data_IF_613833390717
#
_entry.id   IF_613833390717
#
_cell.length_a   1.000
_cell.length_b   1.000
_cell.length_c   1.000
_cell.angle_alpha   90.00
_cell.angle_beta   90.00
_cell.angle_gamma   90.00
#
_symmetry.space_group_name_H-M   'P 1'
#
loop_
_entity.id
_entity.type
_entity.pdbx_description
1 polymer ?
#
# COMPACT_ATOMS: atom_id res chain seq x y z
N UNK A 1 15.91 -15.83 -0.06
CA UNK A 1 14.87 -16.88 0.21
C UNK A 1 13.80 -16.92 -0.99
N UNK A 2 12.99 -18.45 -1.33
CA UNK A 2 12.36 -17.65 -2.59
C UNK A 2 11.50 -16.73 -2.55
N UNK A 3 10.80 -15.89 -3.71
CA UNK A 3 9.91 -14.68 -3.37
C UNK A 3 8.40 -15.61 -2.99
N UNK A 4 8.56 -16.78 -3.60
CA UNK A 4 6.97 -17.38 -3.68
C UNK A 4 6.41 -17.82 -2.01
N UNK A 5 7.37 -17.97 -1.40
CA UNK A 5 6.81 -17.43 0.35
C UNK A 5 6.36 -16.93 0.90
N UNK A 6 6.37 -15.31 0.16
CA UNK A 6 5.53 -14.30 -0.13
C UNK A 6 3.95 -13.98 -0.52
N UNK A 7 3.75 -15.34 -1.28
CA UNK A 7 2.83 -15.36 -2.01
C UNK A 7 1.37 -15.25 -0.82
N UNK A 8 0.67 -14.64 -0.51
CA UNK A 8 -0.29 -14.32 0.42
C UNK A 8 -1.40 -15.88 0.04
N UNK A 9 -1.78 -16.91 0.87
CA UNK A 9 -3.00 -17.62 0.58
C UNK A 9 -3.89 -17.90 1.29
N UNK A 10 -4.15 -16.94 2.25
CA UNK A 10 -5.68 -16.90 2.94
C UNK A 10 -5.72 -15.30 3.20
N UNK A 11 -7.66 -15.41 2.94
CA UNK A 11 -8.47 -14.28 3.02
C UNK A 11 -8.63 -13.40 4.49
N UNK A 12 -7.63 -13.06 4.67
CA UNK A 12 -7.23 -12.06 6.26
C UNK A 12 -7.89 -10.79 5.98
N UNK A 13 -8.37 -10.25 7.31
CA UNK A 13 -8.99 -8.70 7.25
C UNK A 13 -8.04 -7.71 7.22
N UNK A 14 -8.14 -6.44 6.59
CA UNK A 14 -6.93 -5.44 6.30
C UNK A 14 -6.79 -5.10 8.05
N UNK A 15 -8.37 -5.03 8.52
CA UNK A 15 -8.10 -4.43 10.26
C UNK A 15 -7.44 -5.03 10.62
N UNK A 16 -7.65 -6.67 10.97
CA UNK A 16 -6.78 -7.61 11.86
C UNK A 16 -4.81 -7.59 11.63
N UNK A 17 -4.86 -7.20 10.19
CA UNK A 17 -2.98 -6.95 9.59
C UNK A 17 -2.96 -5.71 10.14
N UNK A 18 -3.66 -4.66 10.38
CA UNK A 18 -2.86 -3.57 10.69
C UNK A 18 -2.76 -3.41 12.03
N UNK A 19 -3.93 -3.99 12.94
CA UNK A 19 -3.89 -4.36 14.16
C UNK A 19 -2.35 -4.90 14.91
N UNK A 20 -2.46 -5.93 14.11
CA UNK A 20 -1.15 -6.93 14.34
C UNK A 20 0.38 -6.38 13.68
N UNK A 21 0.35 -5.20 12.91
CA UNK A 21 1.03 -4.27 12.71
C UNK A 21 1.48 -3.36 13.47
N UNK A 22 0.57 -3.58 15.00
CA UNK A 22 0.54 -2.58 16.20
C UNK A 22 -0.02 -1.20 15.48
N UNK A 23 -0.86 -1.01 14.62
CA UNK A 23 -1.65 0.55 14.53
C UNK A 23 -2.44 0.36 15.43
N UNK A 24 -3.47 1.24 16.08
CA UNK A 24 -4.48 1.30 16.72
C UNK A 24 -5.69 1.53 15.90
N UNK A 25 -6.34 0.64 15.66
CA UNK A 25 -7.71 0.53 15.07
C UNK A 25 -9.11 0.72 15.47
N UNK A 26 -8.73 1.30 16.85
CA UNK A 26 -10.07 1.68 17.79
C UNK A 26 -11.07 2.68 16.93
N UNK A 27 -10.26 3.68 15.94
CA UNK A 27 -10.80 5.01 15.51
C UNK A 27 -11.93 4.32 13.96
N UNK A 28 -11.76 2.92 14.11
CA UNK A 28 -12.59 2.62 12.82
C UNK A 28 -14.06 1.74 13.00
N UNK A 29 -13.72 1.64 14.64
CA UNK A 29 -15.59 1.57 15.21
C UNK A 29 -16.30 2.57 15.30
N UNK A 30 -15.77 3.76 14.49
CA UNK A 30 -16.94 5.04 14.48
C UNK A 30 -16.64 5.70 13.11
N UNK A 31 -18.01 6.35 12.69
CA UNK A 31 -17.42 7.19 11.76
C UNK A 31 -17.05 8.64 12.06
N UNK A 32 -17.10 9.40 10.94
CA UNK A 32 -16.72 10.94 11.21
C UNK A 32 -16.92 11.72 12.22
N UNK A 33 -18.46 11.26 12.48
CA UNK A 33 -19.50 12.38 13.42
C UNK A 33 -19.33 11.67 14.95
N UNK A 34 -18.98 10.49 14.94
CA UNK A 34 -18.77 9.55 16.14
C UNK A 34 -20.08 8.47 16.09
N UNK A 35 -20.27 8.25 15.42
CA UNK A 35 -21.76 7.17 15.39
C UNK A 35 -20.98 5.64 15.09
N UNK A 36 -20.85 4.77 16.20
CA UNK A 36 -20.58 3.05 16.05
C UNK A 36 -20.85 2.66 15.10
N UNK A 37 -19.94 2.09 14.00
CA UNK A 37 -19.99 1.54 12.56
C UNK A 37 -20.51 -0.37 13.35
N UNK A 38 -21.60 -0.53 12.59
CA UNK A 38 -21.78 -2.21 12.25
C UNK A 38 -20.46 -3.55 12.48
N UNK A 39 -19.95 -2.93 11.76
CA UNK A 39 -18.74 -3.64 11.27
C UNK A 39 -18.17 -2.92 10.63
N UNK A 40 -16.95 -2.87 12.09
CA UNK A 40 -15.53 -1.99 11.75
C UNK A 40 -14.48 -2.07 10.64
N UNK A 41 -14.58 -3.91 10.30
CA UNK A 41 -13.87 -4.14 9.55
C UNK A 41 -14.04 -3.45 8.10
N UNK A 42 -15.41 -3.29 7.99
CA UNK A 42 -16.07 -2.53 6.62
C UNK A 42 -16.17 -1.48 6.84
N UNK A 43 -15.58 -0.65 7.52
CA UNK A 43 -15.57 0.73 7.41
C UNK A 43 -15.01 1.42 6.40
N UNK A 44 -15.80 1.79 5.00
CA UNK A 44 -14.82 2.91 4.09
C UNK A 44 -14.14 3.78 4.32
N UNK A 45 -13.67 4.54 5.35
CA UNK A 45 -12.88 5.09 6.07
C UNK A 45 -11.47 4.46 5.90
N UNK A 46 -11.24 3.34 6.22
CA UNK A 46 -10.07 2.64 6.71
C UNK A 46 -9.96 1.04 5.10
N UNK A 47 -10.42 0.62 5.37
CA UNK A 47 -10.89 -0.74 4.60
C UNK A 47 -10.24 -0.34 3.31
N UNK A 48 -10.52 0.48 2.80
CA UNK A 48 -9.76 0.62 1.00
C UNK A 48 -8.44 0.91 1.52
N UNK A 49 -7.98 2.08 1.93
CA UNK A 49 -6.69 2.41 2.69
C UNK A 49 -5.72 1.49 1.68
N UNK A 50 -4.77 1.80 0.98
CA UNK A 50 -3.47 1.10 0.45
C UNK A 50 -2.14 1.25 1.45
N UNK A 51 -2.44 2.18 2.83
CA UNK A 51 -1.06 2.16 3.55
C UNK A 51 -2.22 3.06 5.33
N UNK A 52 -1.17 2.93 6.12
CA UNK A 52 -1.46 3.23 7.70
C UNK A 52 -0.80 3.51 7.95
N UNK A 53 -0.52 4.23 8.75
CA UNK A 53 0.63 4.84 9.75
C UNK A 53 0.21 5.75 10.91
N UNK A 54 1.27 5.62 11.87
CA UNK A 54 1.14 6.23 13.04
C UNK A 54 3.11 7.82 13.26
N UNK A 55 3.36 8.01 13.97
CA UNK A 55 4.10 8.46 14.64
C UNK A 55 5.32 7.55 14.10
N UNK A 56 5.37 6.37 14.55
CA UNK A 56 6.23 5.34 15.05
C UNK A 56 6.67 4.34 13.71
N UNK A 57 5.13 3.60 12.81
CA UNK A 57 5.11 2.82 11.75
C UNK A 57 4.23 3.22 11.13
N UNK A 58 4.67 2.46 9.41
CA UNK A 58 4.32 2.73 8.28
C UNK A 58 3.96 1.32 8.21
N UNK A 59 2.84 1.20 7.40
CA UNK A 59 2.14 -0.19 6.87
C UNK A 59 1.91 0.41 5.47
N UNK A 60 2.68 -0.92 4.59
CA UNK A 60 2.05 -0.55 3.02
C UNK A 60 1.57 -2.07 2.76
N UNK A 61 0.22 -1.95 2.05
CA UNK A 61 -0.31 -2.98 1.10
C UNK A 61 0.36 -3.24 -0.19
N UNK A 62 0.98 -3.86 -0.39
CA UNK A 62 1.93 -3.93 -1.70
C UNK A 62 1.79 -5.48 -2.47
N UNK A 63 1.20 -5.58 -3.52
CA UNK A 63 0.88 -6.11 -4.60
C UNK A 63 2.18 -7.55 -4.79
N UNK A 64 2.00 -8.66 -4.43
CA UNK A 64 2.49 -9.66 -4.56
C UNK A 64 3.65 -10.05 -6.30
N UNK A 65 2.46 -9.84 -7.35
CA UNK A 65 2.47 -9.68 -8.64
C UNK A 65 3.59 -8.02 -8.92
N UNK A 66 4.09 -7.61 -8.39
CA UNK A 66 5.14 -6.54 -8.46
C UNK A 66 6.15 -6.38 -7.82
N UNK A 67 6.89 -7.96 -6.89
CA UNK A 67 7.58 -7.99 -6.11
C UNK A 67 8.55 -8.86 -6.97
N UNK A 68 10.10 -8.11 -7.03
CA UNK A 68 10.79 -8.96 -7.58
C UNK A 68 12.00 -9.59 -6.78
N UNK A 69 12.89 -10.16 -7.24
CA UNK A 69 14.32 -10.66 -6.70
C UNK A 69 15.71 -9.95 -7.66
N UNK A 70 15.78 -9.20 -6.58
CA UNK A 70 17.43 -8.24 -7.01
C UNK A 70 18.38 -8.34 -5.83
N UNK A 71 19.54 -9.12 -6.63
CA UNK A 71 20.98 -9.42 -5.75
C UNK A 71 20.30 -10.20 -4.17
N UNK A 72 19.45 -11.23 -4.76
CA UNK A 72 19.08 -11.82 -3.54
C UNK A 72 18.28 -11.37 -2.53
N UNK A 73 17.38 -9.98 -2.63
CA UNK A 73 16.84 -9.48 -2.05
C UNK A 73 15.16 -9.45 -2.48
N UNK A 74 14.37 -9.75 -2.06
CA UNK A 74 13.13 -9.36 -1.98
C UNK A 74 12.99 -7.48 -2.27
N UNK A 75 12.44 -7.15 -3.60
CA UNK A 75 11.80 -5.57 -3.81
C UNK A 75 10.69 -5.37 -4.15
N UNK A 76 9.98 -4.21 -4.10
CA UNK A 76 9.50 -3.60 -4.87
C UNK A 76 9.35 -2.46 -5.40
N UNK A 77 9.49 -2.07 -6.75
CA UNK A 77 9.58 -0.61 -6.89
C UNK A 77 8.34 0.36 -7.52
N UNK A 78 8.07 1.41 -6.56
CA UNK A 78 6.78 2.29 -6.60
C UNK A 78 7.14 3.71 -7.65
N UNK A 79 6.08 4.36 -7.92
CA UNK A 79 6.07 5.69 -8.49
C UNK A 79 4.88 5.92 -8.10
N UNK A 80 4.73 7.07 -6.92
CA UNK A 80 3.38 7.16 -6.36
C UNK A 80 2.87 8.14 -6.85
N UNK A 81 4.04 9.06 -7.10
CA UNK A 81 3.52 10.42 -8.47
C UNK A 81 3.26 10.03 -9.73
N UNK A 82 3.67 9.05 -10.33
CA UNK A 82 3.32 8.54 -11.70
C UNK A 82 2.23 7.78 -11.71
N UNK A 83 1.89 7.41 -11.03
CA UNK A 83 0.22 6.75 -10.35
C UNK A 83 -0.49 7.28 -10.13
N UNK A 84 -0.93 8.69 -9.60
CA UNK A 84 -1.47 9.79 -9.33
C UNK A 84 -1.19 10.10 -10.57
N UNK A 85 -1.04 10.59 -11.49
CA UNK A 85 -0.98 11.35 -12.92
C UNK A 85 -1.94 10.88 -13.99
N UNK A 86 -1.18 9.26 -13.54
CA UNK A 86 -2.26 8.89 -14.84
C UNK A 86 -3.39 8.29 -14.47
N UNK A 87 -4.31 8.32 -12.72
CA UNK A 87 -5.25 8.38 -12.73
C UNK A 87 -5.89 9.26 -12.44
N UNK A 88 -5.51 10.81 -12.58
CA UNK A 88 -5.84 11.66 -13.00
C UNK A 88 -5.87 11.88 -14.44
N UNK A 89 -5.65 11.42 -15.06
CA UNK A 89 -5.83 11.01 -16.51
C UNK A 89 -6.43 10.22 -17.43
N UNK A 90 -6.88 9.47 -15.97
CA UNK A 90 -7.90 7.96 -16.85
C UNK A 90 -9.80 8.92 -16.70
N UNK A 91 -10.13 9.10 -17.28
CA UNK A 91 -11.01 9.62 -17.66
C UNK A 91 -12.36 8.70 -17.95
N UNK A 92 -12.18 7.75 -18.30
CA UNK A 92 -13.07 6.41 -18.19
C UNK A 92 -13.46 5.98 -16.10
N UNK A 93 -12.52 6.36 -15.43
CA UNK A 93 -13.18 6.02 -14.28
C UNK A 93 -14.18 6.95 -13.64
N UNK A 94 -14.78 6.60 -12.94
CA UNK A 94 -15.78 7.42 -12.40
C UNK A 94 -15.27 8.40 -11.62
N UNK A 95 -15.47 9.86 -11.23
CA UNK A 95 -15.03 11.13 -10.18
C UNK A 95 -15.06 10.71 -8.95
N UNK A 96 -15.69 10.02 -8.81
CA UNK A 96 -15.53 9.41 -7.14
C UNK A 96 -14.14 8.12 -6.99
N UNK A 97 -14.25 7.36 -7.33
CA UNK A 97 -13.29 6.37 -7.46
C UNK A 97 -11.73 7.16 -8.19
N UNK A 98 -12.19 7.87 -8.78
CA UNK A 98 -10.73 9.16 -9.34
C UNK A 98 -9.99 9.23 -8.27
N UNK A 99 -11.18 10.88 -7.71
CA UNK A 99 -10.61 11.45 -6.73
C UNK A 99 -10.10 10.29 -5.11
N UNK A 100 -10.74 9.24 -4.79
CA UNK A 100 -10.43 8.30 -4.09
C UNK A 100 -8.80 7.64 -4.21
N UNK A 101 -8.55 7.05 -5.52
CA UNK A 101 -7.55 6.77 -5.61
C UNK A 101 -6.27 8.13 -5.81
N UNK A 102 -6.50 8.88 -6.18
CA UNK A 102 -5.60 10.12 -5.73
C UNK A 102 -5.02 9.97 -4.55
N UNK A 103 -5.99 10.53 -3.82
CA UNK A 103 -5.62 10.41 -2.29
C UNK A 103 -5.13 9.37 -1.84
N UNK A 104 -5.31 8.16 -2.20
CA UNK A 104 -4.86 7.31 -1.44
C UNK A 104 -3.22 6.92 -2.41
N UNK A 105 -3.35 7.08 -3.14
CA UNK A 105 -2.06 7.46 -4.13
C UNK A 105 -0.77 8.44 -3.46
N UNK A 106 -1.82 9.65 -3.53
CA UNK A 106 -0.84 10.60 -2.30
C UNK A 106 -0.14 10.12 -1.02
N UNK A 107 -1.44 9.88 0.31
CA UNK A 107 -1.31 9.00 1.12
C UNK A 107 -0.03 8.34 1.04
N UNK A 108 0.32 6.86 0.35
CA UNK A 108 1.38 5.98 -0.21
C UNK A 108 2.10 6.86 -0.22
N UNK A 109 2.45 7.72 -0.88
CA UNK A 109 3.79 8.00 -1.44
C UNK A 109 4.17 9.27 -0.21
N UNK A 110 3.28 9.92 0.50
CA UNK A 110 3.65 10.29 2.01
C UNK A 110 4.09 9.72 2.67
N UNK A 111 3.47 8.08 3.26
CA UNK A 111 4.11 7.14 3.86
C UNK A 111 5.38 6.87 3.39
N UNK A 112 5.76 6.84 2.11
CA UNK A 112 7.28 5.91 1.47
C UNK A 112 8.35 7.49 2.11
N UNK A 113 7.94 8.47 1.79
CA UNK A 113 8.59 9.74 2.02
C UNK A 113 8.96 9.66 3.37
N UNK A 114 7.77 9.25 4.30
CA UNK A 114 8.38 9.09 5.86
C UNK A 114 9.03 8.34 6.26
N UNK A 115 8.97 7.47 5.93
CA UNK A 115 9.59 5.96 6.43
C UNK A 115 11.11 6.29 5.36
N UNK A 116 11.47 6.38 4.41
CA UNK A 116 12.90 6.64 3.95
C UNK A 116 13.32 8.03 4.66
N UNK A 117 12.95 9.04 5.07
CA UNK A 117 13.08 10.18 5.72
C UNK A 117 13.53 10.12 6.95
N UNK A 118 13.21 9.14 7.96
CA UNK A 118 12.82 9.15 8.86
C UNK A 118 13.67 7.62 9.72
N UNK A 119 13.75 6.99 8.38
CA UNK A 119 14.22 5.79 8.19
C UNK A 119 13.52 4.24 9.17
N UNK A 120 12.42 4.63 8.91
CA UNK A 120 11.37 3.86 10.13
C UNK A 120 11.42 2.55 9.39
N UNK A 121 11.03 1.54 9.68
CA UNK A 121 10.28 0.25 9.48
C UNK A 121 9.18 0.36 9.13
N UNK A 122 9.39 -0.30 7.76
CA UNK A 122 8.74 -0.52 6.57
C UNK A 122 7.29 -2.11 7.15
N UNK A 123 6.21 -1.96 7.95
CA UNK A 123 5.34 -3.53 7.82
C UNK A 123 5.12 -3.46 6.57
N UNK A 124 4.70 -5.08 6.04
CA UNK A 124 4.55 -5.09 4.31
C UNK A 124 3.12 -5.99 4.53
N UNK A 125 2.20 -5.77 4.29
CA UNK A 125 0.69 -6.68 3.97
C UNK A 125 0.71 -7.23 2.52
N UNK A 126 1.03 -8.14 2.36
CA UNK A 126 1.41 -8.85 0.63
C UNK A 126 -0.07 -9.04 0.43
N UNK A 127 -0.07 -8.37 -0.80
CA UNK A 127 -1.33 -8.39 -1.08
C UNK A 127 -1.32 -9.13 -2.70
N UNK A 128 -2.72 -10.03 -2.80
CA UNK A 128 -2.91 -10.78 -3.77
C UNK A 128 -4.13 -11.18 -4.35
N UNK A 129 -4.56 -11.28 -5.50
CA UNK A 129 -6.17 -11.29 -6.43
C UNK A 129 -5.64 -10.50 -7.07
N UNK A 130 -6.91 -9.69 -7.90
CA UNK A 130 -7.39 -9.55 -9.17
C UNK A 130 -6.59 -7.96 -9.21
N UNK A 131 -6.50 -7.07 -10.22
CA UNK A 131 -5.87 -6.01 -10.60
C UNK A 131 -6.08 -5.51 -11.62
N UNK A 132 -6.74 -4.21 -11.17
CA UNK A 132 -7.22 -3.30 -12.23
C UNK A 132 -6.02 -2.96 -12.83
N UNK A 133 -5.91 -2.74 -14.63
CA UNK A 133 -5.42 -2.13 -15.43
C UNK A 133 -6.02 -0.64 -15.49
N UNK A 134 -4.57 -0.12 -15.35
CA UNK A 134 -5.55 1.47 -14.97
C UNK A 134 -5.12 1.88 -17.00
N UNK A 135 -4.56 1.18 -17.96
CA UNK A 135 -4.64 1.62 -19.25
C UNK A 135 -5.65 1.31 -20.16
N UNK A 136 -6.21 0.00 -19.11
CA UNK A 136 -7.16 -1.02 -19.94
C UNK A 136 -8.42 0.16 -19.89
N UNK A 137 -9.17 0.94 -20.81
CA UNK A 137 -9.85 1.84 -20.51
C UNK A 137 -11.58 0.54 -20.65
N UNK A 138 -11.59 -0.60 -20.94
CA UNK A 138 -12.32 -1.35 -20.80
C UNK A 138 -12.87 -2.28 -19.48
N UNK A 139 -11.42 -2.09 -18.99
CA UNK A 139 -11.68 -2.70 -17.42
C UNK A 139 -12.47 -1.43 -16.23
N UNK A 140 -13.81 -1.88 -16.54
CA UNK A 140 -14.70 -1.00 -15.12
C UNK A 140 -14.35 -1.50 -13.63
N UNK A 141 -14.10 -2.78 -13.67
CA UNK A 141 -14.10 -3.67 -12.57
C UNK A 141 -12.49 -3.15 -11.30
N UNK A 142 -13.30 -2.42 -10.42
CA UNK A 142 -12.08 -2.46 -9.10
C UNK A 142 -11.12 -3.85 -8.88
N UNK A 143 -9.67 -3.20 -8.62
CA UNK A 143 -8.92 -4.24 -8.12
C UNK A 143 -9.74 -4.95 -6.94
N UNK A 144 -9.51 -6.39 -6.61
CA UNK A 144 -10.10 -6.88 -5.95
C UNK A 144 -9.21 -7.95 -5.30
N UNK A 145 -8.78 -7.64 -3.57
CA UNK A 145 -8.16 -8.27 -3.10
C UNK A 145 -8.68 -9.39 -2.30
N UNK A 146 -7.98 -10.76 -2.54
CA UNK A 146 -8.43 -11.88 -2.53
C UNK A 146 -7.93 -12.78 -1.50
N UNK A 147 -6.59 -12.40 -1.12
CA UNK A 147 -6.02 -12.79 -0.21
C UNK A 147 -4.48 -12.10 0.19
N UNK A 148 -4.46 -12.00 1.21
CA UNK A 148 -3.46 -10.99 1.86
C UNK A 148 -2.75 -11.27 3.31
N UNK A 149 -1.76 -11.38 4.00
CA UNK A 149 -0.85 -11.57 5.05
C UNK A 149 -0.40 -10.46 5.56
N UNK A 150 0.48 -10.17 6.55
CA UNK A 150 1.03 -9.23 7.14
C UNK A 150 2.51 -10.05 7.13
N UNK A 151 3.51 -9.88 6.21
CA UNK A 151 4.82 -9.88 6.08
C UNK A 151 5.75 -9.39 7.54
N UNK A 152 6.03 -10.83 8.18
CA UNK A 152 6.71 -9.88 10.00
C UNK A 152 8.27 -9.93 9.45
N UNK A 153 8.95 -10.06 8.72
CA UNK A 153 10.40 -9.71 8.54
C UNK A 153 10.50 -8.43 8.33
N UNK A 154 11.80 -7.82 8.40
CA UNK A 154 11.65 -6.19 7.96
C UNK A 154 11.52 -5.88 7.06
N UNK A 155 10.83 -4.62 6.65
CA UNK A 155 10.90 -3.78 4.89
C UNK A 155 11.47 -2.47 5.25
N UNK A 156 12.21 -1.82 4.36
CA UNK A 156 12.66 -0.43 4.73
C UNK A 156 12.66 0.34 3.15
N UNK A 157 12.39 1.56 3.12
CA UNK A 157 12.92 2.17 1.72
C UNK A 157 14.11 2.71 1.44
N UNK A 158 14.74 2.01 0.47
CA UNK A 158 16.21 1.70 0.47
C UNK A 158 16.33 3.26 -0.18
N UNK A 159 15.21 3.71 -0.84
CA UNK A 159 15.51 4.93 -1.75
C UNK A 159 14.25 5.62 -2.15
N UNK A 160 14.54 6.88 -2.24
CA UNK A 160 13.37 7.69 -2.61
C UNK A 160 13.88 9.12 -3.29
N UNK A 161 13.46 8.99 -4.66
CA UNK A 161 13.73 10.46 -5.32
C UNK A 161 12.74 11.17 -5.33
N UNK A 162 13.33 12.60 -4.70
CA UNK A 162 12.24 13.69 -4.42
C UNK A 162 12.51 14.46 -5.56
N UNK A 163 13.76 14.49 -6.42
CA UNK A 163 13.60 15.85 -7.06
C UNK A 163 14.11 15.67 -8.91
N UNK A 164 13.66 14.54 -9.51
CA UNK A 164 14.36 13.85 -10.67
C UNK A 164 13.05 14.53 -11.47
N UNK A 165 13.89 15.01 -12.38
CA UNK A 165 12.57 15.57 -13.58
C UNK A 165 11.81 14.36 -14.34
N UNK A 166 12.54 13.27 -14.35
CA UNK A 166 11.18 12.08 -14.87
C UNK A 166 11.23 11.25 -13.92
N UNK A 167 12.00 10.77 -12.74
CA UNK A 167 12.09 9.62 -11.59
C UNK A 167 11.23 10.24 -10.52
N UNK A 168 11.09 11.63 -10.02
CA UNK A 168 10.40 11.99 -9.12
C UNK A 168 9.54 10.86 -8.68
N UNK A 169 9.51 10.31 -7.55
CA UNK A 169 8.30 9.70 -6.62
C UNK A 169 9.18 8.33 -6.76
N UNK A 170 9.95 7.98 -7.47
CA UNK A 170 10.64 6.59 -7.79
C UNK A 170 11.09 6.33 -6.29
N UNK A 171 10.45 4.83 -5.88
CA UNK A 171 11.44 4.74 -4.23
C UNK A 171 11.23 2.89 -4.96
N UNK A 172 12.33 2.41 -3.95
CA UNK A 172 12.86 1.22 -4.35
C UNK A 172 11.82 1.03 -2.32
N UNK A 173 11.40 -0.23 -2.22
CA UNK A 173 11.21 -0.44 -1.04
C UNK A 173 11.75 -2.28 -0.80
N UNK A 174 12.59 -2.80 -0.04
CA UNK A 174 13.31 -3.89 -0.01
C UNK A 174 12.89 -4.67 1.51
N UNK A 175 12.68 -5.71 1.43
CA UNK A 175 12.73 -6.91 2.15
C UNK A 175 13.86 -6.81 3.25
N UNK A 176 13.88 -7.14 4.27
CA UNK A 176 15.31 -7.42 5.14
C UNK A 176 16.07 -6.19 5.62
N UNK A 177 16.87 -6.31 6.60
CA UNK A 177 17.30 -5.65 7.04
C UNK A 177 18.54 -4.79 6.05
N UNK A 178 18.87 -3.37 6.39
CA UNK A 178 19.76 -3.02 5.95
C UNK A 178 21.10 -3.07 5.77
N UNK A 179 21.65 -3.47 4.64
CA UNK A 179 23.09 -3.78 4.55
C UNK A 179 24.12 -2.34 5.39
N UNK A 180 24.95 -2.58 6.27
CA UNK A 180 25.70 -1.78 6.81
C UNK A 180 26.81 -1.30 5.63
#
# INVERSE_FOLDING_TARGET
MPLEQLRPTERKRVMDLVEQAGIDVTPWSFTADGTPVAIPASNPAYCYEWCFWNAERVVLSLWFDHMLVEEGRVIQRRNMRSLRRRIEQANHLDPGTRTANVRRAVAVDSAVQRAFKNKLPVHVIVCDGERRILEDVESRDPSKVERRFLDLSPWQVMSYDYLGITTAGDAVIVRGEPID
#
